data_IF_413572073333
#
_entry.id   IF_413572073333
#
_cell.length_a   1.000
_cell.length_b   1.000
_cell.length_c   1.000
_cell.angle_alpha   90.00
_cell.angle_beta   90.00
_cell.angle_gamma   90.00
#
_symmetry.space_group_name_H-M   'P 1'
#
loop_
_entity.id
_entity.type
_entity.pdbx_description
1 polymer ?
#
# COMPACT_ATOMS: atom_id res chain seq x y z
N UNK A 1 4.94 -13.80 12.90
CA UNK A 1 4.29 -12.34 13.30
C UNK A 1 4.92 -11.83 12.05
N UNK A 2 3.85 -11.08 11.46
CA UNK A 2 3.82 -10.01 11.05
C UNK A 2 4.51 -8.57 11.24
N UNK A 3 5.52 -7.63 10.81
CA UNK A 3 6.30 -6.73 11.37
C UNK A 3 5.57 -5.53 10.72
N UNK A 4 4.77 -5.73 9.94
CA UNK A 4 4.26 -4.36 9.13
C UNK A 4 2.71 -5.14 8.71
N UNK A 5 1.67 -4.11 8.81
CA UNK A 5 -0.02 -5.00 8.12
C UNK A 5 -0.67 -3.43 8.20
N UNK A 6 -0.73 -3.42 6.59
CA UNK A 6 -1.40 -2.00 6.19
C UNK A 6 -2.99 -3.00 5.89
N UNK A 7 -3.54 -2.88 6.29
CA UNK A 7 -5.45 -2.89 6.13
C UNK A 7 -6.54 -2.18 5.46
N UNK A 8 -6.91 -2.07 4.58
CA UNK A 8 -7.74 -1.15 3.60
C UNK A 8 -7.20 0.33 3.34
N UNK A 9 -5.75 0.69 3.25
CA UNK A 9 -5.81 1.83 2.42
C UNK A 9 -6.52 2.08 1.73
N UNK A 10 -7.06 3.70 1.79
CA UNK A 10 -7.69 4.44 1.39
C UNK A 10 -6.95 5.73 0.97
N UNK A 11 -6.59 6.57 -0.02
CA UNK A 11 -6.19 7.91 -0.36
C UNK A 11 -6.53 8.93 -1.39
N UNK A 12 -7.49 9.74 -0.87
CA UNK A 12 -7.56 10.75 -1.91
C UNK A 12 -7.00 12.08 -1.93
N UNK A 13 -6.87 13.10 -3.15
CA UNK A 13 -6.64 14.08 -3.29
C UNK A 13 -7.98 15.09 -4.00
N UNK A 14 -8.81 15.39 -3.10
CA UNK A 14 -9.53 15.98 -3.74
C UNK A 14 -10.58 14.82 -3.97
N UNK A 15 -11.33 14.83 -5.04
CA UNK A 15 -12.29 14.17 -5.45
C UNK A 15 -11.56 12.68 -6.31
N UNK A 16 -10.15 13.15 -6.28
CA UNK A 16 -9.35 11.93 -7.37
C UNK A 16 -8.85 10.95 -5.67
N UNK A 17 -9.47 9.74 -6.45
CA UNK A 17 -8.66 8.27 -5.05
C UNK A 17 -7.68 7.56 -5.99
N UNK A 18 -6.61 8.03 -5.25
CA UNK A 18 -5.43 7.21 -5.72
C UNK A 18 -4.60 6.03 -4.59
N UNK A 19 -5.37 5.77 -3.87
CA UNK A 19 -5.20 4.55 -3.17
C UNK A 19 -6.81 4.41 -2.75
N UNK A 20 -6.75 2.96 -3.25
CA UNK A 20 -7.89 2.29 -3.58
C UNK A 20 -8.66 0.44 -2.23
N UNK A 21 -8.57 0.70 -1.21
CA UNK A 21 -8.17 -0.22 -0.59
C UNK A 21 -7.30 -1.36 -0.22
N UNK A 22 -6.05 -0.69 -0.94
CA UNK A 22 -4.41 -1.00 -0.61
C UNK A 22 -4.52 -2.04 1.06
N UNK A 23 -4.22 -3.74 0.85
CA UNK A 23 -3.47 -4.20 2.02
C UNK A 23 -2.56 -4.53 2.06
N UNK A 24 -1.36 -4.58 2.61
CA UNK A 24 0.02 -5.38 3.34
C UNK A 24 0.55 -6.01 4.34
N UNK A 25 1.18 -6.91 4.16
CA UNK A 25 1.25 -7.72 5.38
C UNK A 25 2.74 -7.90 5.15
N UNK A 26 3.87 -7.42 6.14
CA UNK A 26 5.21 -7.95 5.75
C UNK A 26 5.78 -8.59 6.90
N UNK A 27 6.83 -9.60 6.98
CA UNK A 27 7.24 -10.15 8.14
C UNK A 27 8.61 -9.46 8.11
N UNK A 28 9.78 -9.95 9.28
CA UNK A 28 10.57 -9.30 10.03
C UNK A 28 11.98 -10.15 8.62
N UNK A 29 12.63 -9.05 7.71
CA UNK A 29 13.61 -9.84 6.65
C UNK A 29 13.17 -9.69 4.91
N UNK A 30 11.87 -9.59 5.26
CA UNK A 30 11.36 -9.38 3.60
C UNK A 30 11.66 -7.72 3.00
N UNK A 31 12.03 -7.79 2.00
CA UNK A 31 12.71 -6.98 1.69
C UNK A 31 11.53 -6.87 0.19
N UNK A 32 10.79 -5.45 -0.10
CA UNK A 32 10.00 -5.31 -0.82
C UNK A 32 10.21 -3.88 -1.66
N UNK A 33 9.51 -4.07 -3.00
CA UNK A 33 9.72 -3.02 -3.85
C UNK A 33 8.11 -2.47 -4.26
N UNK A 34 8.07 -1.59 -4.36
CA UNK A 34 6.74 -0.95 -5.05
C UNK A 34 7.02 -0.46 -6.51
N UNK A 35 6.22 -1.68 -7.00
CA UNK A 35 6.47 -0.94 -8.78
C UNK A 35 5.04 -0.28 -9.25
N UNK A 36 4.98 0.28 -10.38
CA UNK A 36 3.87 0.45 -11.16
C UNK A 36 4.76 1.81 -12.06
N UNK A 37 2.98 2.02 -13.32
CA UNK A 37 3.35 2.94 -14.09
C UNK A 37 3.25 4.85 -13.27
N UNK A 38 3.75 5.63 -14.03
CA UNK A 38 3.87 6.83 -12.99
C UNK A 38 2.13 7.32 -13.01
N UNK A 39 2.51 7.72 -12.05
CA UNK A 39 0.67 7.90 -11.33
C UNK A 39 -0.06 6.48 -11.33
N UNK A 40 0.69 5.82 -10.34
CA UNK A 40 -0.49 4.41 -10.20
C UNK A 40 -0.35 4.49 -8.85
#
# INVERSE_FOLDING_TARGET
MYKLTVEGLHKSYGDNEVLKGVSLKAKTGDVISLIGASGS
#
